data_IF_552767646121
#
_entry.id   IF_552767646121
#
_cell.length_a   1.000
_cell.length_b   1.000
_cell.length_c   1.000
_cell.angle_alpha   90.00
_cell.angle_beta   90.00
_cell.angle_gamma   90.00
#
_symmetry.space_group_name_H-M   'P 1'
#
loop_
_entity.id
_entity.type
_entity.pdbx_description
1 polymer ?
#
# COMPACT_ATOMS: atom_id res chain seq x y z
N UNK A 1 11.37 18.49 0.42
CA UNK A 1 11.19 19.42 0.62
C UNK A 1 9.75 18.94 1.62
N UNK A 2 8.51 19.69 1.34
CA UNK A 2 7.20 19.66 1.97
C UNK A 2 6.84 17.92 1.45
N UNK A 3 7.32 16.99 0.63
CA UNK A 3 6.65 15.86 0.03
C UNK A 3 7.34 14.74 1.52
N UNK A 4 8.00 14.94 1.57
CA UNK A 4 9.10 14.01 2.36
C UNK A 4 8.26 13.87 4.10
N UNK A 5 8.33 14.96 4.50
CA UNK A 5 7.53 15.22 5.72
C UNK A 5 6.00 14.18 5.62
N UNK A 6 5.27 15.03 4.08
CA UNK A 6 3.66 14.77 4.02
C UNK A 6 3.47 13.16 4.04
N UNK A 7 5.24 12.38 3.14
CA UNK A 7 4.80 11.13 3.11
C UNK A 7 4.93 10.23 4.40
N UNK A 8 5.63 10.79 5.69
CA UNK A 8 5.64 10.62 6.84
C UNK A 8 4.37 10.10 7.23
N UNK A 9 3.84 11.30 7.09
CA UNK A 9 2.33 12.03 8.10
C UNK A 9 1.19 10.78 7.40
N UNK A 10 1.24 10.77 6.05
CA UNK A 10 0.59 9.86 5.40
C UNK A 10 0.74 8.04 5.61
N UNK A 11 1.89 7.59 5.48
CA UNK A 11 2.16 5.84 5.62
C UNK A 11 2.14 6.29 7.04
N UNK A 12 2.90 6.57 8.10
CA UNK A 12 3.60 6.23 8.95
C UNK A 12 3.54 5.01 10.04
N UNK A 13 1.97 5.16 10.48
CA UNK A 13 1.14 4.18 10.78
C UNK A 13 0.83 3.09 10.05
N UNK A 14 0.78 2.84 8.84
CA UNK A 14 0.30 1.66 8.09
C UNK A 14 1.57 1.44 7.54
N UNK A 15 2.85 2.07 7.85
CA UNK A 15 3.92 1.14 7.53
C UNK A 15 4.03 -0.07 8.63
N UNK A 16 3.60 0.54 9.55
CA UNK A 16 3.91 -1.01 10.57
C UNK A 16 3.10 -2.21 10.35
N UNK A 17 2.34 -1.73 9.75
CA UNK A 17 1.10 -3.06 9.53
C UNK A 17 1.72 -3.85 8.71
N UNK A 18 2.37 -3.13 7.52
CA UNK A 18 3.07 -3.96 6.32
C UNK A 18 4.18 -4.19 6.96
N UNK A 19 5.22 -3.88 7.65
CA UNK A 19 6.13 -4.54 8.23
C UNK A 19 5.90 -5.70 8.81
N UNK A 20 4.59 -5.70 9.45
CA UNK A 20 4.54 -6.69 10.67
C UNK A 20 4.90 -8.10 9.23
N UNK A 21 3.65 -7.72 8.50
CA UNK A 21 3.61 -8.60 7.23
C UNK A 21 4.66 -9.21 6.53
N UNK A 22 6.08 -8.33 7.19
CA UNK A 22 7.15 -9.25 6.39
C UNK A 22 7.49 -10.53 6.41
N UNK A 23 7.60 -11.46 6.85
CA UNK A 23 7.98 -12.78 7.12
C UNK A 23 7.06 -13.59 6.54
N UNK A 24 8.00 -14.59 5.73
CA UNK A 24 7.80 -15.23 4.95
C UNK A 24 5.58 -15.84 5.06
N UNK A 25 5.32 -16.12 5.77
CA UNK A 25 4.04 -17.08 6.13
C UNK A 25 3.43 -15.49 5.60
N UNK A 26 3.54 -14.56 6.33
CA UNK A 26 2.54 -13.32 6.30
C UNK A 26 2.80 -12.35 4.74
N UNK A 27 4.02 -12.74 4.11
CA UNK A 27 3.88 -12.12 2.80
C UNK A 27 3.24 -12.96 2.28
N UNK A 28 3.12 -14.41 2.30
CA UNK A 28 1.88 -15.13 1.48
C UNK A 28 0.74 -14.92 1.84
N UNK A 29 0.33 -14.58 2.71
CA UNK A 29 -1.23 -14.11 3.20
C UNK A 29 -1.53 -12.63 2.96
N UNK A 30 -0.11 -11.81 2.61
CA UNK A 30 -0.86 -10.24 2.31
C UNK A 30 -0.93 -10.73 0.90
N UNK A 31 -0.11 -11.45 -0.13
CA UNK A 31 -0.81 -11.36 -1.48
C UNK A 31 -1.73 -11.69 -1.95
N UNK A 32 -2.23 -12.87 -0.94
CA UNK A 32 -3.42 -13.70 -1.34
C UNK A 32 -4.95 -12.59 -1.03
N UNK A 33 -4.52 -11.62 0.07
CA UNK A 33 -5.35 -10.73 0.39
C UNK A 33 -5.30 -9.16 -0.29
N UNK A 34 -4.45 -9.37 -1.04
CA UNK A 34 -4.20 -7.96 -2.22
C UNK A 34 -5.22 -8.65 -3.04
N UNK A 35 -4.78 -9.82 -3.67
CA UNK A 35 -5.56 -10.38 -4.68
C UNK A 35 -7.07 -10.60 -4.61
N UNK A 36 -7.34 -10.91 -3.14
CA UNK A 36 -8.69 -11.10 -3.04
C UNK A 36 -10.00 -10.02 -2.56
N UNK A 37 -8.91 -8.80 -1.89
CA UNK A 37 -9.99 -7.45 -1.36
C UNK A 37 -9.83 -6.50 -2.02
N UNK A 38 -9.00 -5.87 -2.81
CA UNK A 38 -8.37 -5.32 -3.13
C UNK A 38 -8.78 -4.99 -4.49
N UNK A 39 -9.43 -3.98 -5.35
CA UNK A 39 -9.03 -4.10 -6.97
C UNK A 39 -7.95 -4.02 -7.63
N UNK A 40 -7.84 -4.00 -8.45
CA UNK A 40 -6.74 -4.19 -9.79
C UNK A 40 -5.59 -2.75 -9.14
N UNK A 41 -6.71 -1.61 -9.24
CA UNK A 41 -5.93 -0.61 -9.19
C UNK A 41 -5.22 0.11 -7.88
N UNK A 42 -5.49 -0.28 -6.84
CA UNK A 42 -5.49 -0.55 -5.18
C UNK A 42 -4.66 -1.26 -5.20
N UNK A 43 -4.44 -2.77 -5.92
CA UNK A 43 -3.61 -3.46 -5.62
C UNK A 43 -2.03 -3.24 -5.92
N UNK A 44 -2.63 -2.75 -7.16
CA UNK A 44 -1.64 -2.24 -7.99
C UNK A 44 -0.48 -1.05 -7.33
N UNK A 45 -1.15 -0.23 -6.93
CA UNK A 45 -0.61 1.02 -6.08
C UNK A 45 0.10 0.54 -5.01
N UNK A 46 -0.56 -0.81 -4.18
CA UNK A 46 0.00 -1.10 -2.86
C UNK A 46 1.31 -1.54 -3.20
N UNK A 47 0.85 -2.35 -4.62
CA UNK A 47 2.94 -3.52 -4.87
C UNK A 47 3.68 -2.06 -5.34
N UNK A 48 3.57 -0.94 -6.14
CA UNK A 48 4.21 -0.34 -6.45
C UNK A 48 4.77 0.80 -4.93
N UNK A 49 4.12 1.17 -4.18
CA UNK A 49 4.49 1.72 -2.90
C UNK A 49 5.55 0.97 -1.98
N UNK A 50 4.87 -0.15 -1.84
CA UNK A 50 5.84 -1.12 -0.84
C UNK A 50 7.01 -1.54 -1.64
N UNK A 51 6.45 -1.81 -3.21
CA UNK A 51 7.77 -2.77 -3.59
C UNK A 51 7.27 -4.49 -3.39
N UNK A 52 6.33 -5.06 -3.63
CA UNK A 52 5.92 -6.28 -2.60
C UNK A 52 5.76 -7.12 -3.75
N UNK A 53 6.47 -6.98 -4.98
CA UNK A 53 6.54 -8.09 -5.54
C UNK A 53 8.49 -8.07 -6.39
N UNK A 54 8.88 -7.98 -5.54
CA UNK A 54 10.67 -7.59 -5.59
C UNK A 54 10.76 -6.48 -6.17
N UNK A 55 10.26 -5.43 -6.50
CA UNK A 55 10.07 -4.14 -7.00
C UNK A 55 10.75 -3.00 -6.43
N UNK A 56 11.68 -2.02 -6.70
CA UNK A 56 11.85 -1.10 -5.81
C UNK A 56 10.44 -0.28 -5.13
N UNK A 57 10.60 -0.01 -3.89
CA UNK A 57 9.70 0.96 -3.40
C UNK A 57 9.43 2.19 -4.44
N UNK A 58 8.23 3.07 -4.40
CA UNK A 58 8.06 4.02 -5.34
C UNK A 58 7.00 4.76 -4.55
N UNK A 59 7.36 6.36 -4.80
CA UNK A 59 6.56 7.73 -3.77
C UNK A 59 5.23 7.79 -4.42
N UNK A 60 4.19 8.42 -3.75
CA UNK A 60 3.00 8.72 -4.22
C UNK A 60 2.77 9.18 -5.33
N UNK A 61 3.95 10.08 -5.63
CA UNK A 61 4.18 11.01 -6.93
C UNK A 61 4.79 10.48 -7.80
N UNK A 62 5.37 9.20 -8.06
CA UNK A 62 5.79 8.60 -9.20
C UNK A 62 4.61 7.76 -9.30
N UNK A 63 4.09 6.94 -8.55
CA UNK A 63 2.57 6.13 -8.79
C UNK A 63 2.13 7.16 -9.39
N UNK A 64 1.58 8.36 -9.30
CA UNK A 64 0.43 9.52 -9.86
C UNK A 64 1.03 9.21 -11.14
N UNK A 65 2.49 9.95 -11.26
CA UNK A 65 2.73 9.80 -12.57
C UNK A 65 2.62 8.91 -13.66
N UNK A 66 3.07 7.58 -12.99
CA UNK A 66 2.22 6.26 -13.63
C UNK A 66 1.13 6.46 -14.29
N UNK A 67 0.25 6.70 -13.26
CA UNK A 67 -0.96 6.71 -13.82
C UNK A 67 -2.05 7.65 -14.34
N UNK A 68 -1.01 8.94 -14.29
CA UNK A 68 -1.91 9.94 -15.43
C UNK A 68 -2.26 10.90 -14.20
N UNK A 69 -2.50 10.55 -12.68
CA UNK A 69 -3.49 10.92 -11.71
C UNK A 69 -3.08 11.88 -10.61
N UNK A 70 -3.36 12.46 -9.52
CA UNK A 70 -3.05 13.35 -8.78
C UNK A 70 -2.97 12.75 -7.45
N UNK A 71 -1.22 13.34 -7.06
CA UNK A 71 -1.18 12.48 -5.85
C UNK A 71 -2.05 12.45 -4.95
N UNK A 72 -2.73 13.10 -4.75
CA UNK A 72 -3.66 13.24 -3.74
C UNK A 72 -4.41 11.66 -3.64
N UNK A 73 -5.33 11.72 -5.02
CA UNK A 73 -5.80 10.17 -5.20
C UNK A 73 -5.02 9.34 -5.26
N UNK A 74 -3.70 9.31 -5.50
CA UNK A 74 -3.22 7.84 -5.30
C UNK A 74 -3.13 7.76 -3.46
N UNK A 75 -3.14 9.33 -2.76
CA UNK A 75 -3.10 9.18 -1.55
C UNK A 75 -4.08 8.39 -0.87
N UNK A 76 -5.46 9.07 -1.84
CA UNK A 76 -6.52 8.34 -1.34
C UNK A 76 -6.60 6.79 -1.18
N UNK A 77 -6.90 6.38 -2.89
CA UNK A 77 -6.66 4.98 -2.54
C UNK A 77 -5.68 3.85 -2.12
N UNK A 78 -4.59 4.66 -1.58
CA UNK A 78 -4.02 3.82 -1.03
C UNK A 78 -3.97 3.81 0.10
N UNK A 79 -4.97 5.06 1.16
CA UNK A 79 -5.24 4.93 2.30
C UNK A 79 -6.68 3.40 2.80
N UNK A 80 -7.53 3.97 1.34
CA UNK A 80 -8.60 3.01 1.05
C UNK A 80 -8.40 1.32 0.60
N UNK A 81 -7.09 1.41 0.71
CA UNK A 81 -6.73 -0.46 0.05
C UNK A 81 -6.01 -0.25 1.85
N UNK A 82 -5.46 0.09 1.87
CA UNK A 82 -4.61 -0.32 3.65
C UNK A 82 -5.77 -0.63 4.57
N UNK A 83 -7.53 0.39 4.71
CA UNK A 83 -8.34 -0.05 5.17
C UNK A 83 -8.94 -1.16 5.17
N UNK A 84 -8.80 -1.73 3.70
CA UNK A 84 -9.36 -3.24 3.17
C UNK A 84 -8.93 -4.35 4.06
N UNK A 85 -7.38 -3.76 3.64
CA UNK A 85 -6.02 -5.39 4.31
C UNK A 85 -6.59 -5.27 5.77
N UNK A 86 -6.41 -3.91 6.37
CA UNK A 86 -6.24 -4.26 7.91
C UNK A 86 -7.97 -4.50 8.05
N UNK A 87 -8.98 -4.64 7.67
CA UNK A 87 -10.37 -5.09 7.80
C UNK A 87 -10.30 -6.64 7.63
N UNK A 88 -9.65 -6.68 6.61
CA UNK A 88 -8.89 -8.57 6.46
C UNK A 88 -8.79 -9.13 7.69
N UNK A 89 -7.62 -8.76 7.62
CA UNK A 89 -6.71 -9.02 8.95
C UNK A 89 -7.45 -9.15 10.37
N UNK A 90 -8.27 -8.40 10.30
CA UNK A 90 -8.96 -8.18 11.82
C UNK A 90 -10.42 -9.60 11.44
N UNK A 91 -10.90 -9.74 10.55
CA UNK A 91 -11.81 -10.68 10.57
C UNK A 91 -11.09 -12.19 10.46
N UNK A 92 -9.68 -12.17 10.21
CA UNK A 92 -9.19 -13.39 10.71
C UNK A 92 -8.61 -13.43 11.86
N UNK A 93 -9.16 -12.82 12.83
CA UNK A 93 -8.54 -12.80 14.12
C UNK A 93 -10.01 -13.02 15.07
#
# INVERSE_FOLDING_TARGET
EGDARYLSDVVGEEDTMLEELQDKENRALLRRLIAEKLTKREADILRRRYGLDGRLPQTQRQVAAHYGISRSYVSRLEKKALGKLEEALRERM
#
